data_IF_260589383359
#
_entry.id   IF_260589383359
#
_cell.length_a   1.000
_cell.length_b   1.000
_cell.length_c   1.000
_cell.angle_alpha   90.00
_cell.angle_beta   90.00
_cell.angle_gamma   90.00
#
_symmetry.space_group_name_H-M   'P 1'
#
loop_
_entity.id
_entity.type
_entity.pdbx_description
1 polymer ?
#
# COMPACT_ATOMS: atom_id res chain seq x y z
N UNK A 1 15.62 -6.53 7.56
CA UNK A 1 16.27 -6.97 6.66
C UNK A 1 15.39 -7.73 5.35
N UNK A 2 14.91 -7.66 4.08
CA UNK A 2 14.09 -7.60 3.19
C UNK A 2 14.36 -7.32 1.80
N UNK A 3 15.73 -8.13 1.61
CA UNK A 3 16.55 -7.96 0.23
C UNK A 3 15.80 -9.14 -0.66
N UNK A 4 15.11 -9.06 -1.66
CA UNK A 4 14.48 -10.20 -2.80
C UNK A 4 15.56 -10.11 -3.60
N UNK A 5 15.75 -11.93 -3.95
CA UNK A 5 16.89 -12.23 -4.73
C UNK A 5 16.61 -13.14 -5.62
N UNK A 6 16.79 -13.25 -6.66
CA UNK A 6 17.19 -13.79 -7.85
C UNK A 6 18.74 -14.37 -8.09
N UNK A 7 18.90 -15.52 -9.02
CA UNK A 7 20.37 -15.73 -8.88
C UNK A 7 21.27 -14.70 -9.15
N UNK A 8 20.63 -14.14 -10.27
CA UNK A 8 21.83 -12.96 -10.44
C UNK A 8 21.36 -11.20 -9.91
N UNK A 9 20.03 -11.27 -9.16
CA UNK A 9 19.70 -9.59 -8.97
C UNK A 9 19.65 -10.16 -7.24
N UNK A 10 19.44 -8.81 -6.92
CA UNK A 10 19.09 -8.83 -5.23
C UNK A 10 18.67 -6.92 -5.31
N UNK A 11 16.74 -7.28 -4.97
CA UNK A 11 16.38 -5.60 -4.78
C UNK A 11 15.81 -5.94 -3.76
N UNK A 12 15.74 -4.40 -3.14
CA UNK A 12 15.02 -3.43 -2.34
C UNK A 12 13.62 -2.41 -2.84
N UNK A 13 12.47 -3.01 -2.87
CA UNK A 13 11.57 -1.82 -3.51
C UNK A 13 10.15 -1.77 -2.29
N UNK A 14 11.11 -0.34 -1.66
CA UNK A 14 9.71 -0.22 -0.58
C UNK A 14 9.49 0.82 -0.83
N UNK A 15 8.28 0.77 -1.21
CA UNK A 15 7.84 2.99 -1.48
C UNK A 15 7.30 3.22 -0.14
N UNK A 16 7.11 4.66 0.39
CA UNK A 16 5.90 5.34 1.17
C UNK A 16 4.85 5.84 -0.11
N UNK A 17 3.79 5.35 0.12
CA UNK A 17 2.68 5.86 -1.25
C UNK A 17 1.65 6.38 0.29
N UNK A 18 1.12 7.65 -0.20
CA UNK A 18 0.58 8.57 0.25
C UNK A 18 -0.83 8.59 -0.68
N UNK A 19 -1.87 8.39 -0.07
CA UNK A 19 -3.35 9.04 -0.80
C UNK A 19 -4.02 10.59 0.64
N UNK A 20 -4.44 11.64 -0.45
CA UNK A 20 -4.87 12.81 0.05
C UNK A 20 -6.40 12.65 -1.04
N UNK A 21 -7.21 13.08 -0.09
CA UNK A 21 -8.52 13.29 -0.63
C UNK A 21 -8.09 14.99 -1.45
N UNK A 22 -9.40 15.14 -2.53
CA UNK A 22 -9.22 15.86 -3.24
C UNK A 22 -9.60 16.88 -2.52
N UNK A 23 -8.67 18.87 -2.42
CA UNK A 23 -9.25 19.53 -2.00
C UNK A 23 -8.78 19.47 -0.16
N UNK A 24 -8.16 18.11 0.02
CA UNK A 24 -7.59 18.24 1.89
C UNK A 24 -8.79 18.36 2.50
N UNK A 25 -9.87 17.63 1.90
CA UNK A 25 -11.39 17.48 2.80
C UNK A 25 -10.85 16.37 4.39
N UNK A 26 -11.34 16.62 4.78
CA UNK A 26 -11.86 15.61 6.08
C UNK A 26 -12.90 14.30 6.02
N UNK A 27 -12.70 13.80 4.92
CA UNK A 27 -13.50 12.65 4.55
C UNK A 27 -13.48 11.65 4.65
N UNK A 28 -12.14 11.39 4.73
CA UNK A 28 -11.27 9.95 4.84
C UNK A 28 -11.04 9.48 6.16
N UNK A 29 -12.54 9.50 7.08
CA UNK A 29 -12.18 9.09 8.33
C UNK A 29 -13.57 8.45 8.61
N UNK A 30 -13.78 7.57 9.84
CA UNK A 30 -14.24 6.54 9.79
C UNK A 30 -14.71 5.45 8.86
N UNK A 31 -16.25 5.45 8.36
CA UNK A 31 -16.46 4.15 7.41
C UNK A 31 -15.94 4.16 6.16
N UNK A 32 -15.61 5.43 5.66
CA UNK A 32 -15.05 5.79 4.35
C UNK A 32 -13.14 5.22 4.60
N UNK A 33 -12.71 5.47 5.61
CA UNK A 33 -11.07 4.96 5.99
C UNK A 33 -11.30 3.48 5.87
N UNK A 34 -12.05 2.72 6.34
CA UNK A 34 -12.16 1.16 6.24
C UNK A 34 -12.50 0.84 5.24
N UNK A 35 -13.73 0.98 4.39
CA UNK A 35 -13.60 0.48 2.59
C UNK A 35 -12.64 0.76 1.99
N UNK A 36 -11.85 1.84 1.97
CA UNK A 36 -10.72 2.03 1.23
C UNK A 36 -9.76 1.39 1.55
N UNK A 37 -9.35 0.91 2.95
CA UNK A 37 -8.33 0.20 3.93
C UNK A 37 -8.32 -0.98 2.61
N UNK A 38 -9.39 -1.49 2.74
CA UNK A 38 -10.03 -2.76 2.42
C UNK A 38 -9.97 -2.87 0.65
N UNK A 39 -10.53 -1.95 0.27
CA UNK A 39 -9.89 -1.74 -1.52
C UNK A 39 -8.57 -2.04 -1.57
N UNK A 40 -7.41 -1.42 -0.95
CA UNK A 40 -6.27 -1.26 -1.21
C UNK A 40 -5.86 -2.57 -1.16
N UNK A 41 -6.19 -2.93 -0.03
CA UNK A 41 -5.35 -4.51 0.53
C UNK A 41 -5.76 -5.50 -0.46
N UNK A 42 -6.89 -5.85 -0.85
CA UNK A 42 -7.96 -6.55 -1.82
C UNK A 42 -6.66 -6.40 -3.03
N UNK A 43 -6.61 -4.93 -3.61
CA UNK A 43 -5.49 -4.65 -4.86
C UNK A 43 -3.98 -5.47 -4.78
N UNK A 44 -3.98 -5.38 -3.66
CA UNK A 44 -2.24 -5.13 -2.99
C UNK A 44 -2.18 -6.69 -3.30
N UNK A 45 -3.08 -7.75 -2.51
CA UNK A 45 -3.50 -9.17 -2.74
C UNK A 45 -3.33 -9.63 -4.08
N UNK A 46 -4.12 -8.71 -5.05
CA UNK A 46 -4.48 -9.28 -6.88
C UNK A 46 -2.86 -9.14 -7.19
N UNK A 47 -2.21 -8.14 -6.60
CA UNK A 47 -1.07 -7.66 -7.78
C UNK A 47 0.41 -8.34 -6.88
N UNK A 48 -0.11 -9.32 -5.94
CA UNK A 48 1.12 -9.65 -4.94
C UNK A 48 2.57 -8.90 -4.00
N UNK A 49 1.90 -7.54 -3.99
CA UNK A 49 2.45 -6.31 -3.69
C UNK A 49 2.31 -6.93 -1.43
N UNK A 50 3.68 -6.62 -1.47
CA UNK A 50 3.51 -7.11 0.22
C UNK A 50 3.45 -5.01 0.61
N UNK A 51 2.33 -5.28 1.80
CA UNK A 51 2.01 -3.98 2.41
C UNK A 51 3.04 -4.28 3.66
N UNK A 52 4.23 -3.22 4.00
CA UNK A 52 4.58 -3.46 4.93
C UNK A 52 4.18 -2.34 6.29
N UNK A 53 3.46 -1.41 6.15
CA UNK A 53 3.23 -0.26 7.07
C UNK A 53 1.57 -0.45 6.91
N UNK A 54 0.48 0.01 7.85
CA UNK A 54 -0.99 0.01 7.28
C UNK A 54 -1.33 0.97 8.78
#
# INVERSE_FOLDING_TARGET
>A
MYNQSLSHTRWKCQYHIVFIPKYRRKVMYGAVKKDLVEIIKTLCEYKHVKITAS
#
